data_IF_335739364725
#
_entry.id   IF_335739364725
#
_cell.length_a   1.000
_cell.length_b   1.000
_cell.length_c   1.000
_cell.angle_alpha   90.00
_cell.angle_beta   90.00
_cell.angle_gamma   90.00
#
_symmetry.space_group_name_H-M   'P 1'
#
loop_
_entity.id
_entity.type
_entity.pdbx_description
1 polymer ?
#
# COMPACT_ATOMS: atom_id res chain seq x y z
N UNK A 1 -14.18 13.80 15.06
CA UNK A 1 -15.21 14.10 14.36
C UNK A 1 -14.46 15.16 13.78
N UNK A 2 -14.39 14.47 12.12
CA UNK A 2 -13.57 15.11 10.98
C UNK A 2 -14.02 15.07 9.49
N UNK A 3 -15.07 16.10 9.28
CA UNK A 3 -15.58 16.09 7.55
C UNK A 3 -16.56 15.07 7.41
N UNK A 4 -17.45 14.65 9.17
CA UNK A 4 -18.67 14.27 8.67
C UNK A 4 -19.90 15.24 8.68
N UNK A 5 -20.99 14.65 8.04
CA UNK A 5 -21.99 14.93 7.41
C UNK A 5 -22.92 14.86 8.54
N UNK A 6 -23.84 15.77 9.31
CA UNK A 6 -24.65 15.82 10.73
C UNK A 6 -25.27 16.05 9.90
N UNK A 7 -26.83 15.19 10.30
CA UNK A 7 -28.29 15.40 9.72
C UNK A 7 -29.11 15.46 11.28
N UNK A 8 -29.37 16.50 11.73
CA UNK A 8 -30.25 16.81 12.79
C UNK A 8 -32.08 17.03 12.46
N UNK A 9 -32.87 16.39 13.47
CA UNK A 9 -33.83 17.25 13.80
C UNK A 9 -34.05 18.22 14.84
N UNK A 10 -34.12 19.19 14.87
CA UNK A 10 -34.30 20.43 15.75
C UNK A 10 -35.03 21.64 15.78
N UNK A 11 -35.27 22.34 17.12
CA UNK A 11 -36.41 23.54 17.53
C UNK A 11 -35.37 24.20 17.82
N UNK A 12 -36.00 25.42 17.47
CA UNK A 12 -35.10 26.53 17.38
C UNK A 12 -36.00 27.39 18.32
N UNK A 13 -35.94 28.30 19.51
CA UNK A 13 -36.69 29.02 20.57
C UNK A 13 -35.85 30.31 20.73
N UNK A 14 -36.11 30.86 20.96
CA UNK A 14 -36.02 32.44 21.99
C UNK A 14 -36.19 32.16 23.34
N UNK A 15 -35.23 32.65 23.98
CA UNK A 15 -35.19 32.93 25.29
C UNK A 15 -36.97 33.03 25.64
N UNK A 16 -37.79 33.88 25.39
CA UNK A 16 -39.04 33.58 25.73
C UNK A 16 -40.09 32.40 25.10
N UNK A 17 -39.36 31.81 24.66
CA UNK A 17 -40.17 30.35 24.31
C UNK A 17 -40.41 30.48 22.56
N UNK A 18 -40.90 31.76 21.88
CA UNK A 18 -41.06 31.83 20.78
C UNK A 18 -40.31 30.51 19.93
N UNK A 19 -40.88 30.08 19.00
CA UNK A 19 -40.48 29.32 17.84
C UNK A 19 -39.97 29.99 17.20
N UNK A 20 -38.88 30.19 16.38
CA UNK A 20 -39.02 30.33 14.98
C UNK A 20 -38.32 29.58 13.99
N UNK A 21 -38.06 28.18 14.46
CA UNK A 21 -37.66 26.78 13.65
C UNK A 21 -38.02 25.68 14.40
N UNK A 22 -39.16 24.69 13.51
CA UNK A 22 -39.07 23.13 13.78
C UNK A 22 -38.82 22.16 12.63
N UNK A 23 -37.68 21.53 12.41
CA UNK A 23 -37.96 20.63 11.87
C UNK A 23 -38.82 19.28 11.46
N UNK A 24 -39.11 19.16 12.91
CA UNK A 24 -40.14 17.65 12.82
C UNK A 24 -41.34 18.15 12.40
N UNK A 25 -41.76 19.63 12.62
CA UNK A 25 -43.17 19.85 11.96
C UNK A 25 -43.39 19.47 10.34
N UNK A 26 -41.87 19.80 10.11
CA UNK A 26 -41.57 19.09 8.12
C UNK A 26 -41.79 17.52 8.02
N UNK A 27 -40.91 16.90 8.85
CA UNK A 27 -40.42 15.63 8.62
C UNK A 27 -39.05 15.87 8.38
N UNK A 28 -38.46 16.68 8.14
CA UNK A 28 -37.22 17.06 7.17
C UNK A 28 -36.06 17.29 7.86
N UNK A 29 -34.71 16.60 7.66
CA UNK A 29 -33.76 17.15 8.25
C UNK A 29 -32.92 17.81 7.91
N UNK A 30 -32.34 19.03 8.59
CA UNK A 30 -30.96 19.34 8.36
C UNK A 30 -29.95 19.20 8.41
N UNK A 31 -29.11 19.53 6.93
CA UNK A 31 -27.91 18.50 7.06
C UNK A 31 -26.33 19.43 7.18
N UNK A 32 -25.39 19.37 7.75
CA UNK A 32 -24.43 20.47 7.82
C UNK A 32 -22.59 19.82 7.56
N UNK A 33 -21.48 20.11 7.03
CA UNK A 33 -20.64 19.52 7.27
C UNK A 33 -19.99 20.02 8.75
N UNK A 34 -19.73 18.96 9.43
CA UNK A 34 -19.32 19.65 10.84
C UNK A 34 -17.38 19.98 11.08
N UNK A 35 -17.45 21.02 11.79
CA UNK A 35 -16.33 21.80 11.99
C UNK A 35 -15.79 22.54 10.77
N UNK A 36 -16.78 23.07 9.94
CA UNK A 36 -16.84 23.64 8.41
C UNK A 36 -17.08 25.32 8.98
N UNK A 37 -17.97 25.46 9.79
CA UNK A 37 -18.24 26.80 10.21
C UNK A 37 -20.05 27.16 9.16
N UNK A 38 -20.16 25.99 8.41
CA UNK A 38 -21.51 26.35 7.79
C UNK A 38 -22.60 26.31 9.31
N UNK A 39 -22.32 25.87 10.22
CA UNK A 39 -23.37 26.38 10.82
C UNK A 39 -23.09 27.41 12.20
N UNK A 40 -23.86 27.64 13.11
CA UNK A 40 -23.09 28.73 14.63
C UNK A 40 -21.98 28.01 14.89
N UNK A 41 -21.10 28.62 15.55
CA UNK A 41 -20.05 28.05 16.77
C UNK A 41 -20.66 27.14 17.91
N UNK A 42 -21.77 27.40 18.32
CA UNK A 42 -22.66 26.72 19.42
C UNK A 42 -22.77 25.33 18.70
N UNK A 43 -22.99 25.26 17.69
CA UNK A 43 -23.44 23.59 17.49
C UNK A 43 -21.96 23.06 16.81
N UNK A 44 -21.49 23.55 16.15
CA UNK A 44 -19.66 22.87 15.60
C UNK A 44 -19.49 22.50 16.90
N UNK A 45 -19.46 23.03 18.63
CA UNK A 45 -19.25 22.61 19.61
C UNK A 45 -20.47 21.73 20.28
N UNK A 46 -21.27 22.27 20.88
CA UNK A 46 -22.53 21.05 21.42
C UNK A 46 -22.55 19.92 20.63
N UNK A 47 -22.84 19.89 19.06
CA UNK A 47 -22.87 18.90 18.76
C UNK A 47 -21.76 17.59 18.28
N UNK A 48 -20.17 18.43 18.75
CA UNK A 48 -19.46 17.05 19.04
C UNK A 48 -19.45 16.53 19.58
N UNK A 49 -20.15 17.46 20.97
CA UNK A 49 -20.59 16.44 22.42
C UNK A 49 -21.32 15.22 22.37
N UNK A 50 -22.52 15.03 21.46
CA UNK A 50 -23.38 14.38 21.70
C UNK A 50 -23.27 12.80 20.92
N UNK A 51 -23.59 11.94 21.26
CA UNK A 51 -24.26 10.58 20.90
C UNK A 51 -25.05 10.14 19.65
N UNK A 52 -25.11 9.14 18.63
CA UNK A 52 -26.37 8.99 17.67
C UNK A 52 -27.39 8.69 18.63
N UNK A 53 -28.85 9.25 18.33
CA UNK A 53 -29.92 9.28 18.64
C UNK A 53 -30.31 10.17 20.25
N UNK A 54 -29.09 11.19 20.63
CA UNK A 54 -29.01 11.62 21.61
C UNK A 54 -30.01 13.10 21.39
N UNK A 55 -30.97 13.35 22.59
CA UNK A 55 -31.79 14.44 22.16
C UNK A 55 -31.31 15.53 23.26
N UNK A 56 -30.24 16.43 23.00
CA UNK A 56 -30.03 17.20 23.86
C UNK A 56 -30.52 18.79 23.53
N UNK A 57 -30.40 19.97 24.86
CA UNK A 57 -30.83 21.25 24.73
C UNK A 57 -29.33 22.21 24.78
N UNK A 58 -28.85 22.86 23.93
CA UNK A 58 -28.22 23.70 23.80
C UNK A 58 -28.90 25.57 24.11
N UNK A 59 -27.88 25.80 25.23
CA UNK A 59 -28.36 27.44 25.38
C UNK A 59 -27.34 28.12 24.49
N UNK A 60 -27.03 29.30 23.44
CA UNK A 60 -26.00 30.05 22.75
C UNK A 60 -25.87 31.34 23.73
N UNK A 61 -24.78 31.29 23.92
CA UNK A 61 -24.94 32.93 23.95
C UNK A 61 -24.43 33.92 22.67
N UNK A 62 -24.35 35.15 22.58
CA UNK A 62 -24.87 35.53 20.84
C UNK A 62 -23.25 35.68 20.61
N UNK A 63 -21.99 35.27 21.51
CA UNK A 63 -20.79 35.42 20.44
C UNK A 63 -20.71 33.82 20.32
N UNK A 64 -21.45 32.95 20.32
CA UNK A 64 -21.24 31.22 19.97
C UNK A 64 -22.89 31.68 18.35
N UNK A 65 -23.43 32.29 18.57
CA UNK A 65 -24.32 32.39 17.75
C UNK A 65 -24.41 33.49 16.45
N UNK A 66 -24.90 34.26 16.55
CA UNK A 66 -25.62 35.43 15.53
C UNK A 66 -24.77 36.88 15.94
N UNK A 67 -24.44 37.04 17.37
CA UNK A 67 -23.49 38.24 17.70
C UNK A 67 -24.66 39.53 18.28
N UNK A 68 -23.93 39.98 18.97
CA UNK A 68 -24.77 41.25 19.89
C UNK A 68 -26.22 42.08 18.85
N UNK A 69 -25.27 42.01 17.15
CA UNK A 69 -26.36 42.55 16.28
C UNK A 69 -27.29 41.62 15.56
N UNK A 70 -27.10 40.24 15.88
CA UNK A 70 -28.27 39.00 15.85
C UNK A 70 -29.42 38.76 16.10
N UNK A 71 -30.61 38.39 15.59
CA UNK A 71 -31.87 38.19 16.77
C UNK A 71 -31.04 37.43 17.90
N UNK A 72 -31.47 38.21 19.40
CA UNK A 72 -30.79 37.94 20.75
C UNK A 72 -30.54 36.68 20.99
N UNK A 73 -30.57 36.40 21.96
CA UNK A 73 -30.10 34.78 23.11
C UNK A 73 -31.32 33.90 22.35
N UNK A 74 -30.56 33.19 21.65
CA UNK A 74 -31.38 32.27 21.02
C UNK A 74 -31.66 30.15 22.07
N UNK A 75 -32.24 29.56 22.06
CA UNK A 75 -32.79 28.29 22.65
C UNK A 75 -32.69 27.35 21.77
N UNK A 76 -32.14 26.15 21.39
CA UNK A 76 -32.30 25.29 20.33
C UNK A 76 -32.02 24.11 21.44
N UNK A 77 -33.49 23.21 20.77
CA UNK A 77 -33.17 21.70 21.23
C UNK A 77 -33.08 20.73 20.17
N UNK A 78 -32.08 19.87 19.68
CA UNK A 78 -31.64 19.50 18.67
C UNK A 78 -31.46 17.33 18.61
N UNK A 79 -32.01 16.70 18.25
CA UNK A 79 -31.93 15.33 18.04
C UNK A 79 -30.75 14.67 16.47
N UNK A 80 -30.09 14.55 16.97
CA UNK A 80 -28.67 14.08 15.99
C UNK A 80 -28.66 12.69 15.59
N UNK A 81 -28.53 12.83 14.42
CA UNK A 81 -28.44 11.02 13.58
C UNK A 81 -27.09 11.49 12.81
N UNK A 82 -26.00 11.06 13.53
CA UNK A 82 -24.37 10.67 13.04
C UNK A 82 -24.40 9.67 11.79
N UNK A 83 -24.54 10.10 11.08
CA UNK A 83 -24.28 8.97 9.40
C UNK A 83 -23.02 8.92 8.67
N UNK A 84 -21.73 9.39 9.38
CA UNK A 84 -20.65 9.83 8.78
C UNK A 84 -20.56 10.58 7.37
N UNK A 85 -19.77 10.53 6.62
CA UNK A 85 -19.46 10.92 5.28
C UNK A 85 -19.96 9.64 4.17
N UNK A 86 -21.04 9.40 3.39
CA UNK A 86 -21.11 8.81 2.18
C UNK A 86 -19.89 9.00 1.46
N UNK A 87 -19.05 7.81 0.81
CA UNK A 87 -18.17 7.95 -0.16
C UNK A 87 -17.87 6.85 -1.06
N UNK A 88 -19.63 6.26 -1.35
CA UNK A 88 -20.13 5.60 -2.47
C UNK A 88 -19.81 6.59 -3.88
N UNK A 89 -19.68 6.09 -4.84
CA UNK A 89 -19.69 6.93 -6.13
C UNK A 89 -21.09 6.90 -6.42
N UNK A 90 -22.17 6.70 -6.55
CA UNK A 90 -23.61 6.72 -6.49
C UNK A 90 -24.16 7.35 -5.37
N UNK A 91 -23.53 7.91 -4.16
CA UNK A 91 -23.98 8.44 -3.51
C UNK A 91 -25.49 8.01 -2.76
N UNK A 92 -25.48 6.63 -2.40
CA UNK A 92 -26.39 5.88 -1.86
C UNK A 92 -26.23 5.58 -0.29
N UNK A 93 -25.46 5.86 0.39
CA UNK A 93 -24.63 5.44 1.42
C UNK A 93 -24.70 4.21 1.58
N UNK A 94 -24.03 3.55 0.88
CA UNK A 94 -23.68 1.93 1.33
C UNK A 94 -22.03 2.22 1.71
N UNK A 95 -21.37 2.77 1.42
CA UNK A 95 -19.80 3.10 2.21
C UNK A 95 -19.82 4.54 2.91
N UNK A 96 -20.43 4.01 4.08
CA UNK A 96 -20.21 5.34 5.19
C UNK A 96 -18.55 5.51 5.43
N UNK A 97 -18.18 6.73 5.94
CA UNK A 97 -16.97 6.80 6.35
C UNK A 97 -17.30 7.66 7.71
N UNK A 98 -16.15 7.13 8.61
CA UNK A 98 -16.28 8.00 9.90
C UNK A 98 -14.92 8.13 10.38
N UNK A 99 -14.17 9.27 9.68
CA UNK A 99 -12.65 9.31 10.74
C UNK A 99 -12.46 9.63 12.02
N UNK A 100 -12.03 8.65 12.97
CA UNK A 100 -11.04 8.32 14.17
C UNK A 100 -9.86 9.23 14.51
N UNK A 101 -9.50 9.41 13.57
CA UNK A 101 -7.86 9.97 13.89
C UNK A 101 -7.60 10.19 12.31
N UNK A 102 -7.22 11.93 12.26
CA UNK A 102 -6.45 12.27 10.61
C UNK A 102 -5.17 11.69 10.79
N UNK A 103 -5.31 11.58 9.28
CA UNK A 103 -3.94 11.08 9.22
C UNK A 103 -2.80 12.43 8.62
N UNK A 104 -1.41 12.27 8.15
CA UNK A 104 -0.92 13.30 7.67
C UNK A 104 -0.43 13.25 6.40
N UNK A 105 -0.19 14.98 5.82
CA UNK A 105 0.20 14.83 4.71
C UNK A 105 -1.08 14.77 3.13
N UNK A 106 -0.89 15.38 2.66
CA UNK A 106 -2.11 14.98 1.37
C UNK A 106 -2.17 14.30 0.37
N UNK A 107 -1.26 13.05 0.38
CA UNK A 107 -0.91 12.08 -0.77
C UNK A 107 -1.67 11.27 -0.27
N UNK A 108 -2.64 10.35 -1.28
CA UNK A 108 -3.33 9.39 -1.40
C UNK A 108 -2.84 8.22 -2.08
N UNK A 109 -3.03 7.12 -1.95
CA UNK A 109 -2.60 5.94 -2.80
C UNK A 109 -3.21 6.07 -4.09
N UNK A 110 -2.41 5.74 -4.72
CA UNK A 110 -3.18 5.62 -6.36
C UNK A 110 -3.09 3.81 -6.50
N UNK A 111 -3.45 3.77 -8.14
CA UNK A 111 -4.12 2.73 -7.91
C UNK A 111 -2.77 1.55 -8.06
N UNK A 112 -1.83 1.98 -8.27
CA UNK A 112 -0.39 0.52 -8.23
C UNK A 112 0.01 1.00 -6.79
N UNK A 113 -0.17 2.03 -5.98
CA UNK A 113 0.19 1.77 -4.42
C UNK A 113 -0.09 0.49 -3.91
N UNK A 114 0.96 0.38 -3.46
CA UNK A 114 1.05 -0.74 -2.14
C UNK A 114 0.78 -0.19 -1.16
N UNK A 115 -0.55 -0.67 -0.40
CA UNK A 115 -1.34 -0.09 0.66
C UNK A 115 -0.94 -1.52 1.62
N UNK A 116 -0.65 -1.30 2.89
CA UNK A 116 -1.03 -2.46 3.51
C UNK A 116 -2.06 -1.54 4.90
N UNK A 117 -3.49 -2.62 5.58
CA UNK A 117 -4.16 -1.71 6.34
C UNK A 117 -4.48 -2.75 7.67
N UNK A 118 -4.94 -2.56 9.04
CA UNK A 118 -5.08 -3.50 9.86
C UNK A 118 -6.70 -3.73 9.59
N UNK A 119 -7.33 -4.43 9.07
CA UNK A 119 -8.89 -4.44 8.88
C UNK A 119 -9.21 -5.43 10.25
N UNK A 120 -10.18 -4.96 10.95
CA UNK A 120 -11.39 -5.26 11.65
C UNK A 120 -12.59 -5.39 11.15
N UNK A 121 -13.18 -6.48 10.84
CA UNK A 121 -14.71 -6.47 10.49
C UNK A 121 -15.31 -7.18 11.67
N UNK A 122 -16.55 -6.59 12.33
CA UNK A 122 -17.54 -6.82 13.12
C UNK A 122 -19.11 -6.70 12.57
N UNK A 123 -19.86 -7.53 12.48
CA UNK A 123 -21.06 -7.79 12.87
C UNK A 123 -21.84 -7.92 13.40
N UNK A 124 -22.90 -7.07 14.15
CA UNK A 124 -23.68 -7.21 15.50
C UNK A 124 -22.93 -7.34 16.60
N UNK A 125 -21.69 -6.42 16.69
CA UNK A 125 -20.94 -6.09 17.70
C UNK A 125 -19.31 -7.53 17.46
N UNK A 126 -20.05 -8.45 17.18
CA UNK A 126 -19.26 -9.93 17.26
C UNK A 126 -17.96 -9.89 15.95
N UNK A 127 -17.10 -9.96 16.11
CA UNK A 127 -15.77 -9.59 15.13
C UNK A 127 -15.11 -10.90 14.33
N UNK A 128 -15.46 -10.80 13.11
CA UNK A 128 -15.29 -12.05 12.07
C UNK A 128 -14.07 -11.99 11.09
N UNK A 129 -13.56 -10.84 11.26
CA UNK A 129 -12.41 -10.74 10.21
C UNK A 129 -11.29 -10.07 11.21
N UNK A 130 -10.18 -10.20 11.67
CA UNK A 130 -9.45 -9.13 12.31
C UNK A 130 -7.99 -9.82 11.80
N UNK A 131 -7.06 -8.99 11.31
CA UNK A 131 -5.88 -9.22 10.51
C UNK A 131 -5.63 -7.91 9.88
N UNK A 132 -4.54 -7.55 10.06
CA UNK A 132 -2.94 -7.19 9.15
C UNK A 132 -3.43 -7.46 7.41
N UNK A 133 -3.46 -6.92 6.39
CA UNK A 133 -3.51 -7.45 5.15
C UNK A 133 -2.53 -6.13 4.35
N UNK A 134 -1.99 -6.63 3.43
CA UNK A 134 -0.98 -6.09 2.43
C UNK A 134 -1.23 -6.02 1.21
N UNK A 135 -1.70 -5.03 0.77
CA UNK A 135 -2.13 -5.41 -1.07
C UNK A 135 -1.79 -4.46 -1.90
N UNK A 136 -2.23 -4.31 -3.58
CA UNK A 136 -2.05 -3.54 -4.16
C UNK A 136 -3.69 -2.30 -4.28
N UNK A 137 -3.61 -1.03 -4.23
CA UNK A 137 -5.06 -0.42 -4.01
C UNK A 137 -5.67 -0.84 -5.75
N UNK A 138 -7.06 -1.53 -5.55
CA UNK A 138 -7.61 -1.70 -6.85
C UNK A 138 -7.34 -3.23 -6.49
N UNK A 139 -6.56 -4.44 -6.19
CA UNK A 139 -6.62 -5.44 -6.09
C UNK A 139 -6.98 -6.16 -4.52
N UNK A 140 -7.13 -5.37 -4.05
CA UNK A 140 -7.98 -5.81 -2.50
C UNK A 140 -8.66 -7.46 -2.33
N UNK A 141 -9.31 -7.61 -3.47
CA UNK A 141 -10.81 -8.84 -3.52
C UNK A 141 -9.59 -10.08 -3.60
N UNK A 142 -8.52 -9.81 -4.32
CA UNK A 142 -7.52 -11.12 -4.08
C UNK A 142 -7.25 -11.66 -2.40
N UNK A 143 -7.13 -10.59 -1.68
CA UNK A 143 -6.50 -10.87 -0.65
C UNK A 143 -8.23 -10.71 0.42
N UNK A 144 -9.46 -10.87 -0.34
CA UNK A 144 -10.75 -11.01 0.33
C UNK A 144 -10.79 -10.11 1.55
N UNK A 145 -10.70 -8.59 0.50
CA UNK A 145 -10.94 -7.08 1.03
C UNK A 145 -11.80 -6.66 0.39
N UNK A 146 -13.39 -6.36 1.15
CA UNK A 146 -14.51 -5.97 1.20
C UNK A 146 -14.05 -4.85 -0.16
N UNK A 147 -15.07 -4.74 -1.02
CA UNK A 147 -14.92 -3.40 -1.63
C UNK A 147 -15.50 -1.86 -1.89
N UNK A 148 -16.14 -2.27 -0.29
CA UNK A 148 -15.83 -0.90 0.35
C UNK A 148 -14.65 -0.08 0.93
N UNK A 149 -14.03 -1.45 1.45
CA UNK A 149 -13.04 -0.92 2.41
C UNK A 149 -12.05 -1.19 1.14
N UNK A 150 -11.84 -1.53 0.11
CA UNK A 150 -10.85 -0.85 -1.31
C UNK A 150 -11.23 0.58 -1.41
N UNK A 151 -12.23 0.95 -2.24
CA UNK A 151 -12.97 2.10 -2.24
C UNK A 151 -12.08 3.39 -1.57
N UNK A 152 -12.01 3.05 -0.41
CA UNK A 152 -12.03 3.97 0.75
C UNK A 152 -10.62 3.99 1.31
N UNK A 153 -9.33 3.31 1.10
CA UNK A 153 -8.10 3.29 1.13
C UNK A 153 -7.83 4.49 0.16
N UNK A 154 -8.41 4.64 -1.07
CA UNK A 154 -8.04 5.60 -2.38
C UNK A 154 -8.21 7.39 -1.29
N UNK A 155 -8.91 7.24 -0.32
CA UNK A 155 -9.72 8.05 -0.15
C UNK A 155 -8.79 8.77 1.36
N UNK A 156 -7.85 7.85 2.00
CA UNK A 156 -7.41 8.09 2.75
C UNK A 156 -5.97 8.75 2.78
N UNK A 157 -5.22 9.44 3.83
CA UNK A 157 -3.90 9.82 3.96
C UNK A 157 -2.94 8.94 5.21
N UNK A 158 -2.01 8.98 5.00
CA UNK A 158 -0.66 7.97 5.41
C UNK A 158 -1.30 8.57 7.05
N UNK A 159 -1.80 7.13 7.68
CA UNK A 159 -1.92 7.41 9.26
C UNK A 159 -3.33 7.67 9.73
N UNK A 160 -4.16 7.98 8.89
CA UNK A 160 -5.60 8.01 9.30
C UNK A 160 -5.98 6.62 9.51
N UNK A 161 -6.58 7.08 10.66
CA UNK A 161 -8.17 5.88 11.07
C UNK A 161 -9.02 6.14 10.78
N UNK A 162 -10.00 5.05 11.00
CA UNK A 162 -11.72 5.80 10.24
C UNK A 162 -12.41 4.32 10.78
N UNK A 163 -13.75 4.47 10.65
CA UNK A 163 -14.52 3.56 10.84
C UNK A 163 -15.60 3.39 9.70
N UNK A 164 -15.50 2.16 8.99
CA UNK A 164 -16.58 2.04 7.50
C UNK A 164 -17.67 1.50 8.37
N UNK A 165 -19.07 1.87 7.86
CA UNK A 165 -20.57 1.47 7.84
C UNK A 165 -20.15 0.80 6.41
N UNK A 166 -20.73 -0.63 6.19
CA UNK A 166 -20.80 -1.13 4.85
C UNK A 166 -21.91 -1.61 4.75
N UNK A 167 -22.62 -1.44 3.65
CA UNK A 167 -24.28 -2.29 3.34
C UNK A 167 -24.24 -3.09 1.86
N UNK A 168 -24.83 -4.04 1.69
CA UNK A 168 -24.52 -5.13 1.06
C UNK A 168 -23.34 -4.92 -0.13
N UNK A 169 -23.97 -4.01 -1.15
CA UNK A 169 -23.45 -4.06 -2.60
C UNK A 169 -22.03 -3.62 -2.32
N UNK A 170 -21.49 -2.96 -1.03
CA UNK A 170 -19.89 -2.76 -0.83
C UNK A 170 -19.37 -3.99 -0.13
N UNK A 171 -20.33 -5.12 0.96
CA UNK A 171 -19.73 -6.18 0.80
C UNK A 171 -18.95 -7.02 -0.12
N UNK A 172 -18.90 -7.19 -1.09
CA UNK A 172 -18.39 -8.22 -1.84
C UNK A 172 -16.93 -8.11 -1.23
N UNK A 173 -16.53 -9.36 -1.02
CA UNK A 173 -15.16 -10.12 -0.60
C UNK A 173 -15.55 -11.00 0.67
N UNK A 174 -17.11 -10.65 1.48
CA UNK A 174 -17.07 -11.04 2.71
C UNK A 174 -17.84 -12.52 3.52
N UNK A 175 -18.60 -12.90 1.50
CA UNK A 175 -19.11 -14.25 1.76
C UNK A 175 -18.37 -15.39 2.55
N UNK A 176 -16.74 -15.65 2.40
CA UNK A 176 -16.51 -16.41 3.13
C UNK A 176 -16.54 -16.31 4.66
N UNK A 177 -16.88 -15.51 4.68
CA UNK A 177 -17.29 -15.28 6.18
C UNK A 177 -18.78 -15.72 6.69
N UNK A 178 -19.37 -16.13 6.17
CA UNK A 178 -20.57 -16.77 6.08
C UNK A 178 -21.85 -15.01 6.78
N UNK A 179 -21.37 -14.28 6.47
CA UNK A 179 -22.63 -13.18 6.54
C UNK A 179 -23.38 -13.27 5.59
N UNK A 180 -24.27 -12.97 5.66
CA UNK A 180 -25.66 -12.50 4.28
C UNK A 180 -25.27 -11.57 4.31
N UNK A 181 -25.17 -11.23 2.67
CA UNK A 181 -24.21 -10.33 1.83
C UNK A 181 -25.41 -9.27 1.96
N UNK A 182 -26.68 -9.24 2.59
CA UNK A 182 -27.41 -7.80 2.85
C UNK A 182 -27.36 -7.17 3.61
N UNK A 183 -26.38 -7.69 4.98
CA UNK A 183 -26.43 -7.33 5.98
C UNK A 183 -25.35 -5.88 6.39
N UNK A 184 -25.57 -4.50 7.51
CA UNK A 184 -24.13 -4.15 7.38
C UNK A 184 -23.20 -4.42 8.18
N UNK A 185 -22.20 -4.37 7.88
CA UNK A 185 -20.83 -4.65 8.80
C UNK A 185 -20.00 -3.31 9.14
N UNK A 186 -19.55 -3.21 10.10
CA UNK A 186 -18.64 -2.28 10.41
C UNK A 186 -17.17 -2.68 10.05
N UNK A 187 -16.22 -1.98 9.73
CA UNK A 187 -15.23 -1.98 9.41
C UNK A 187 -14.07 -1.02 10.24
N UNK A 188 -13.75 -1.22 10.81
CA UNK A 188 -12.17 -0.52 11.63
C UNK A 188 -11.24 -0.51 11.32
N UNK A 189 -10.09 0.37 11.21
CA UNK A 189 -8.90 0.14 10.36
C UNK A 189 -7.91 1.42 11.35
N UNK A 190 -7.47 0.22 12.30
CA UNK A 190 -6.11 1.30 12.72
C UNK A 190 -4.95 0.88 11.80
N UNK A 191 -3.78 2.16 11.44
CA UNK A 191 -2.71 1.36 10.95
C UNK A 191 -1.61 3.08 11.31
N UNK A 192 -0.44 2.27 11.90
CA UNK A 192 0.70 2.17 12.15
C UNK A 192 1.05 1.45 12.43
N UNK A 193 2.08 0.07 11.75
CA UNK A 193 2.79 -0.64 12.84
C UNK A 193 4.05 0.42 12.99
N UNK A 194 3.95 0.13 14.37
CA UNK A 194 4.93 0.56 15.06
C UNK A 194 6.35 0.40 14.59
N UNK A 195 7.34 1.35 14.03
CA UNK A 195 8.57 0.58 14.03
C UNK A 195 9.40 -1.00 14.36
N UNK A 196 9.24 -1.04 15.57
CA UNK A 196 9.08 -2.64 16.37
C UNK A 196 8.38 -3.58 15.25
N UNK A 197 7.14 -2.95 15.22
CA UNK A 197 6.06 -4.16 14.89
C UNK A 197 6.43 -4.39 13.37
N UNK A 198 7.25 -3.18 12.61
CA UNK A 198 7.16 -3.38 11.19
C UNK A 198 8.65 -4.49 11.29
N UNK A 199 10.23 -4.47 12.27
CA UNK A 199 10.57 -5.29 12.57
C UNK A 199 10.47 -6.65 12.65
N UNK A 200 9.35 -6.87 13.71
CA UNK A 200 9.22 -8.39 13.66
C UNK A 200 7.97 -8.86 13.14
N UNK A 201 7.74 -8.03 11.51
CA UNK A 201 6.50 -8.44 11.15
C UNK A 201 7.52 -8.82 9.64
N UNK A 202 8.44 -7.80 9.68
CA UNK A 202 9.72 -8.51 8.52
C UNK A 202 10.13 -10.02 8.66
N UNK A 203 10.19 -10.27 9.84
CA UNK A 203 11.23 -11.63 9.96
C UNK A 203 10.46 -12.57 9.41
N UNK A 204 8.50 -12.49 9.89
CA UNK A 204 7.77 -13.38 9.52
C UNK A 204 7.65 -13.36 8.10
N UNK A 205 7.79 -12.28 7.53
CA UNK A 205 7.43 -12.30 6.07
C UNK A 205 8.71 -13.03 5.12
N UNK A 206 9.88 -12.83 5.72
CA UNK A 206 11.04 -13.56 5.16
C UNK A 206 10.99 -14.62 5.12
N UNK A 207 10.58 -15.41 6.63
CA UNK A 207 10.32 -16.69 6.89
C UNK A 207 9.77 -17.60 5.80
N UNK A 208 7.92 -16.48 5.26
CA UNK A 208 7.40 -16.79 4.33
C UNK A 208 7.77 -17.28 2.99
N UNK A 209 8.71 -15.74 2.65
CA UNK A 209 9.54 -15.72 1.50
C UNK A 209 9.98 -17.34 1.06
N UNK A 210 10.81 -17.59 2.04
CA UNK A 210 11.67 -18.76 2.18
C UNK A 210 11.26 -19.90 1.40
N UNK A 211 10.00 -20.15 2.31
CA UNK A 211 9.32 -21.29 2.30
C UNK A 211 8.76 -21.28 0.62
N UNK A 212 8.43 -20.52 0.27
CA UNK A 212 7.92 -19.99 -1.52
C UNK A 212 9.08 -20.56 -2.16
N UNK A 213 10.48 -20.07 -1.58
CA UNK A 213 11.65 -20.49 -2.50
C UNK A 213 11.64 -21.86 -2.46
N UNK A 214 11.27 -22.49 -1.76
CA UNK A 214 11.69 -23.84 -1.26
C UNK A 214 10.87 -24.70 -2.10
N UNK A 215 9.50 -24.19 -2.32
CA UNK A 215 8.60 -24.41 -3.27
C UNK A 215 8.66 -24.10 -4.60
N UNK A 216 9.49 -24.03 -5.16
CA UNK A 216 9.56 -22.93 -6.29
C UNK A 216 8.68 -21.65 -6.82
N UNK A 217 7.87 -21.38 -5.94
CA UNK A 217 7.27 -20.56 -6.05
C UNK A 217 7.71 -19.26 -5.76
N UNK A 218 8.77 -18.39 -7.31
CA UNK A 218 9.54 -17.50 -6.97
C UNK A 218 9.02 -16.38 -6.80
N UNK A 219 7.67 -16.13 -7.58
CA UNK A 219 7.10 -14.66 -8.40
C UNK A 219 6.19 -14.31 -6.65
N UNK A 220 5.99 -15.32 -5.82
CA UNK A 220 5.36 -15.12 -4.81
C UNK A 220 6.65 -14.86 -3.54
N UNK A 221 7.78 -15.77 -3.19
CA UNK A 221 8.70 -15.19 -2.68
C UNK A 221 9.11 -13.28 -2.75
N UNK A 222 9.17 -13.19 -4.32
CA UNK A 222 9.64 -11.91 -4.99
C UNK A 222 8.86 -10.70 -3.85
N UNK A 223 6.91 -11.27 -3.96
CA UNK A 223 6.16 -10.15 -3.13
C UNK A 223 6.37 -9.91 -1.48
N UNK A 224 6.74 -10.82 -1.40
CA UNK A 224 7.35 -11.04 -0.01
C UNK A 224 8.56 -10.19 0.60
N UNK A 225 9.63 -10.64 -0.12
CA UNK A 225 11.14 -10.14 -0.17
C UNK A 225 10.74 -8.24 -0.46
N UNK A 226 10.25 -8.74 -1.00
CA UNK A 226 9.86 -6.65 -1.41
C UNK A 226 9.37 -6.31 -0.34
N UNK A 227 8.07 -6.92 0.43
CA UNK A 227 7.12 -5.85 1.37
C UNK A 227 8.08 -5.79 2.35
N UNK A 228 9.10 -6.58 2.83
CA UNK A 228 10.34 -7.03 4.14
C UNK A 228 10.97 -5.33 3.54
N UNK A 229 11.83 -5.17 2.50
CA UNK A 229 12.14 -4.05 2.18
C UNK A 229 12.06 -2.83 1.93
N UNK A 230 10.41 -2.75 1.87
CA UNK A 230 9.49 -0.90 2.15
C UNK A 230 9.52 -1.14 3.60
N UNK A 231 9.54 -2.08 4.07
CA UNK A 231 9.00 -2.01 5.95
C UNK A 231 10.20 -1.44 6.00
N UNK A 232 10.91 -2.32 6.29
CA UNK A 232 12.12 -1.88 7.03
C UNK A 232 13.13 0.04 6.30
N UNK A 233 13.19 0.14 5.23
CA UNK A 233 13.03 1.17 4.41
C UNK A 233 12.32 2.27 5.34
N UNK A 234 10.62 2.12 5.74
CA UNK A 234 9.96 3.13 6.42
C UNK A 234 10.07 3.34 7.80
N UNK A 235 11.03 2.04 8.70
CA UNK A 235 11.00 2.40 10.10
C UNK A 235 12.04 3.38 10.33
N UNK A 236 11.73 4.30 11.67
CA UNK A 236 12.55 4.95 12.24
C UNK A 236 13.29 4.04 13.61
N UNK A 237 13.87 3.19 13.49
CA UNK A 237 14.30 2.67 14.60
C UNK A 237 15.19 3.38 15.54
N UNK A 238 15.44 3.37 16.57
CA UNK A 238 16.49 3.85 17.48
C UNK A 238 16.88 2.69 18.02
N UNK A 239 16.89 1.57 18.72
CA UNK A 239 17.82 1.02 19.15
C UNK A 239 19.11 0.38 18.45
N UNK A 240 19.80 0.09 18.89
CA UNK A 240 21.59 -0.54 17.71
C UNK A 240 20.81 -1.35 17.54
N UNK A 241 20.76 -2.40 18.75
CA UNK A 241 20.58 -3.90 17.91
C UNK A 241 18.96 -4.53 17.00
N UNK A 242 18.21 -3.24 17.07
CA UNK A 242 16.91 -3.18 16.01
C UNK A 242 17.54 -2.29 14.79
N UNK A 243 18.44 -1.57 14.52
CA UNK A 243 18.95 -0.97 13.48
C UNK A 243 19.33 -2.13 12.67
N UNK A 244 20.47 -3.09 13.55
CA UNK A 244 21.31 -4.24 13.29
C UNK A 244 20.33 -5.29 12.74
N UNK A 245 19.34 -5.73 13.50
CA UNK A 245 18.40 -6.43 12.79
C UNK A 245 17.69 -6.10 11.51
N UNK A 246 17.39 -5.08 11.37
CA UNK A 246 16.80 -4.37 10.01
C UNK A 246 18.13 -4.81 8.89
N UNK A 247 19.15 -4.18 9.32
CA UNK A 247 20.10 -4.28 8.08
C UNK A 247 20.62 -5.75 8.03
N UNK A 248 20.19 -6.85 8.49
CA UNK A 248 20.12 -8.52 8.81
C UNK A 248 19.05 -8.53 7.62
N UNK A 249 18.34 -8.08 8.49
CA UNK A 249 16.92 -8.24 7.13
C UNK A 249 16.62 -8.08 5.77
N UNK A 250 17.33 -6.31 5.74
CA UNK A 250 17.72 -5.82 4.63
C UNK A 250 18.77 -7.00 3.62
N UNK A 251 19.52 -7.06 3.89
CA UNK A 251 20.58 -8.28 3.14
C UNK A 251 19.85 -9.18 2.64
N UNK A 252 19.55 -9.87 3.39
CA UNK A 252 19.11 -11.67 3.75
C UNK A 252 17.73 -11.28 2.27
N UNK A 253 16.85 -10.35 2.33
CA UNK A 253 15.55 -10.11 1.46
C UNK A 253 16.20 -9.76 -0.24
N UNK A 254 17.01 -9.06 0.04
CA UNK A 254 18.00 -8.68 -1.34
C UNK A 254 18.82 -9.84 -1.88
N UNK A 255 19.54 -10.39 -1.26
CA UNK A 255 20.28 -11.74 -1.61
C UNK A 255 19.23 -12.85 -2.08
N UNK A 256 18.14 -12.66 -1.57
CA UNK A 256 17.51 -13.87 -1.95
C UNK A 256 16.39 -13.36 -2.98
N UNK A 257 16.46 -12.29 -3.24
CA UNK A 257 15.49 -11.41 -4.15
C UNK A 257 16.46 -11.87 -5.65
N UNK A 258 17.54 -11.65 -5.55
CA UNK A 258 18.79 -11.84 -6.90
C UNK A 258 18.65 -13.62 -6.95
N UNK A 259 18.20 -14.73 -6.32
CA UNK A 259 17.99 -16.40 -6.03
C UNK A 259 16.34 -16.13 -7.23
N UNK A 260 15.68 -15.75 -6.85
CA UNK A 260 14.46 -15.34 -7.20
C UNK A 260 14.22 -14.78 -8.78
N UNK A 261 14.93 -13.62 -8.58
CA UNK A 261 14.67 -13.29 -10.63
C UNK A 261 15.66 -14.26 -11.11
N UNK A 262 16.95 -14.52 -11.05
CA UNK A 262 17.68 -15.62 -11.46
C UNK A 262 17.08 -16.50 -12.51
N UNK A 263 16.24 -17.34 -11.08
CA UNK A 263 15.40 -18.50 -11.48
C UNK A 263 14.27 -18.53 -12.53
N UNK A 264 13.93 -16.83 -12.58
CA UNK A 264 12.73 -16.94 -13.51
C UNK A 264 13.83 -16.16 -15.15
N UNK A 265 14.82 -15.76 -14.66
CA UNK A 265 15.76 -15.23 -16.19
C UNK A 265 15.66 -14.08 -15.93
N UNK A 266 15.07 -12.91 -14.85
CA UNK A 266 14.68 -11.17 -14.92
C UNK A 266 16.26 -10.82 -14.67
N UNK A 267 16.90 -11.04 -15.61
CA UNK A 267 18.45 -10.65 -15.50
C UNK A 267 18.62 -9.10 -14.71
N UNK A 268 18.06 -8.61 -15.33
CA UNK A 268 17.67 -7.02 -15.22
C UNK A 268 17.68 -6.86 -13.37
N UNK A 269 16.32 -7.30 -13.37
CA UNK A 269 16.18 -7.12 -11.62
C UNK A 269 16.99 -8.29 -10.89
N UNK A 270 17.98 -9.40 -11.27
CA UNK A 270 18.84 -10.00 -10.50
C UNK A 270 20.03 -8.74 -10.05
N UNK A 271 20.71 -8.68 -11.25
CA UNK A 271 22.06 -7.56 -11.14
C UNK A 271 21.04 -6.35 -9.97
N UNK A 272 20.42 -5.71 -10.35
CA UNK A 272 19.92 -4.88 -9.36
C UNK A 272 19.86 -5.08 -8.01
N UNK A 273 19.44 -6.27 -7.43
CA UNK A 273 18.75 -6.96 -6.41
C UNK A 273 20.55 -7.49 -5.48
N UNK A 274 21.48 -7.90 -6.33
CA UNK A 274 22.68 -8.08 -5.93
C UNK A 274 23.65 -6.85 -5.48
N UNK A 275 23.12 -6.32 -6.83
CA UNK A 275 23.98 -4.70 -6.28
C UNK A 275 23.91 -4.16 -4.88
N UNK A 276 22.36 -3.86 -4.80
CA UNK A 276 22.34 -3.50 -3.67
C UNK A 276 22.39 -4.15 -2.16
N UNK A 277 22.27 -5.78 -2.39
CA UNK A 277 22.70 -6.83 -1.10
C UNK A 277 24.26 -6.52 -1.33
N UNK A 278 24.91 -5.98 -2.19
CA UNK A 278 26.59 -5.71 -2.09
C UNK A 278 26.98 -4.66 -1.08
N UNK A 279 25.71 -3.63 -1.32
CA UNK A 279 26.35 -2.39 -0.32
C UNK A 279 26.09 -2.55 0.63
N UNK A 280 25.30 -4.00 1.54
CA UNK A 280 25.81 -4.12 2.74
C UNK A 280 26.68 -4.89 2.95
N UNK A 281 27.30 -5.80 2.33
CA UNK A 281 28.73 -6.46 2.48
C UNK A 281 29.06 -6.81 1.41
N UNK A 282 29.94 -5.91 0.91
CA UNK A 282 30.38 -6.15 -0.95
C UNK A 282 31.44 -7.08 -0.67
N UNK A 283 31.64 -8.12 0.26
CA UNK A 283 32.87 -9.18 -0.72
C UNK A 283 31.96 -10.32 -0.36
N UNK A 284 30.51 -10.10 -0.14
CA UNK A 284 29.53 -11.23 0.03
C UNK A 284 29.68 -12.08 -1.52
N UNK A 285 30.47 -13.08 -1.13
CA UNK A 285 30.66 -14.25 -2.17
C UNK A 285 29.87 -15.29 -2.92
N UNK A 286 28.70 -14.96 -2.10
CA UNK A 286 26.97 -15.61 -2.32
C UNK A 286 26.62 -15.09 -3.68
N UNK A 287 26.32 -13.24 -3.18
CA UNK A 287 26.23 -12.58 -3.91
C UNK A 287 26.70 -12.35 -5.02
N UNK A 288 28.16 -11.97 -4.97
CA UNK A 288 28.81 -12.13 -6.27
C UNK A 288 28.77 -12.84 -7.02
N UNK A 289 28.92 -14.27 -6.32
CA UNK A 289 28.53 -15.47 -7.23
C UNK A 289 27.33 -15.11 -7.82
N UNK A 290 25.95 -14.86 -7.65
CA UNK A 290 25.00 -14.81 -7.92
C UNK A 290 24.67 -13.77 -9.36
N UNK A 291 24.90 -13.14 -9.43
CA UNK A 291 25.73 -11.45 -10.12
C UNK A 291 26.40 -11.85 -11.34
N UNK A 292 27.35 -12.51 -10.99
CA UNK A 292 28.21 -13.06 -12.17
C UNK A 292 27.74 -14.29 -12.87
N UNK A 293 26.89 -15.09 -12.48
CA UNK A 293 25.60 -15.95 -12.87
C UNK A 293 24.73 -15.43 -13.83
N UNK A 294 24.29 -14.30 -13.45
CA UNK A 294 23.38 -13.69 -13.65
C UNK A 294 23.97 -12.69 -14.96
N UNK A 295 25.30 -12.13 -14.89
CA UNK A 295 25.44 -11.58 -16.27
C UNK A 295 26.14 -12.70 -17.19
N UNK A 296 26.20 -13.86 -16.84
CA UNK A 296 26.50 -14.92 -17.85
C UNK A 296 25.80 -14.95 -18.28
N UNK A 297 24.95 -15.76 -17.69
CA UNK A 297 23.35 -15.79 -18.43
C UNK A 297 23.07 -14.63 -19.53
N UNK A 298 23.03 -13.37 -18.97
CA UNK A 298 22.79 -12.07 -19.99
C UNK A 298 23.52 -11.85 -21.04
N UNK A 299 25.01 -12.56 -21.17
CA UNK A 299 25.65 -12.25 -22.50
C UNK A 299 26.76 -11.12 -22.02
N UNK A 300 27.23 -10.63 -20.25
CA UNK A 300 27.61 -9.51 -20.18
C UNK A 300 29.04 -10.14 -19.57
N UNK A 301 29.42 -10.85 -20.45
CA UNK A 301 31.19 -11.77 -19.91
C UNK A 301 32.29 -10.96 -19.48
N UNK A 302 32.41 -9.94 -19.48
CA UNK A 302 33.27 -9.46 -18.77
C UNK A 302 33.36 -9.15 -17.82
N UNK A 303 31.81 -8.60 -17.24
CA UNK A 303 32.06 -8.43 -15.94
C UNK A 303 31.36 -9.71 -15.40
N UNK A 304 30.98 -10.31 -15.99
CA UNK A 304 30.35 -11.80 -15.33
C UNK A 304 31.94 -12.23 -14.63
N UNK A 305 32.71 -12.41 -15.57
CA UNK A 305 34.53 -12.69 -15.14
C UNK A 305 35.03 -12.16 -13.97
N UNK A 306 34.70 -10.51 -14.09
CA UNK A 306 35.16 -9.52 -13.01
C UNK A 306 34.75 -9.76 -11.58
N UNK A 307 33.18 -10.40 -11.87
CA UNK A 307 32.19 -11.10 -10.18
C UNK A 307 33.61 -12.19 -9.65
N UNK A 308 33.57 -12.92 -10.93
CA UNK A 308 33.85 -14.45 -10.57
C UNK A 308 35.60 -14.48 -10.26
N UNK A 309 36.57 -13.25 -10.66
CA UNK A 309 37.96 -12.64 -10.06
C UNK A 309 37.82 -12.63 -8.63
N UNK A 310 37.13 -11.67 -8.16
CA UNK A 310 36.84 -10.98 -7.41
C UNK A 310 36.85 -12.27 -5.67
N UNK A 311 35.96 -13.16 -6.22
CA UNK A 311 35.27 -14.20 -5.70
C UNK A 311 37.60 -15.03 -5.37
N UNK A 312 38.01 -15.26 -6.24
CA UNK A 312 39.08 -16.07 -6.38
C UNK A 312 40.20 -15.36 -5.56
N UNK A 313 39.95 -13.52 -5.28
CA UNK A 313 41.04 -12.89 -4.82
C UNK A 313 40.52 -13.15 -3.74
N UNK A 314 39.33 -13.21 -3.13
CA UNK A 314 39.17 -13.31 -1.62
C UNK A 314 39.13 -15.10 -1.09
N UNK A 315 38.75 -15.99 -2.20
CA UNK A 315 39.34 -17.50 -1.77
C UNK A 315 39.86 -18.31 -3.33
N UNK A 316 41.25 -18.11 -3.19
CA UNK A 316 41.68 -18.53 -4.85
C UNK A 316 41.42 -20.30 -4.72
N UNK A 317 40.78 -21.04 -3.68
CA UNK A 317 40.45 -22.58 -3.73
C UNK A 317 38.84 -22.43 -4.36
N UNK A 318 38.51 -21.56 -4.75
CA UNK A 318 37.17 -22.07 -5.15
C UNK A 318 37.34 -22.08 -6.38
N UNK A 319 36.78 -23.49 -6.90
CA UNK A 319 36.83 -24.38 -8.18
C UNK A 319 35.93 -24.25 -9.29
N UNK A 320 34.31 -23.63 -8.03
CA UNK A 320 33.43 -23.04 -9.38
C UNK A 320 33.80 -22.02 -10.01
N UNK A 321 34.18 -21.17 -9.28
CA UNK A 321 34.31 -19.96 -9.93
C UNK A 321 35.67 -20.35 -10.80
N UNK A 322 36.59 -20.64 -11.02
CA UNK A 322 37.12 -21.15 -11.78
C UNK A 322 36.73 -21.26 -13.36
N UNK A 323 35.35 -22.48 -12.45
CA UNK A 323 34.99 -22.99 -13.72
C UNK A 323 34.15 -21.74 -14.44
N UNK A 324 33.62 -20.98 -13.51
CA UNK A 324 32.62 -20.10 -14.17
C UNK A 324 33.01 -19.13 -15.11
N UNK A 325 34.54 -18.81 -15.31
CA UNK A 325 35.38 -18.16 -15.67
C UNK A 325 35.71 -18.73 -16.69
N UNK A 326 36.03 -20.00 -17.02
CA UNK A 326 36.43 -20.65 -18.30
C UNK A 326 35.21 -21.18 -19.10
N UNK A 327 34.15 -20.89 -18.63
CA UNK A 327 32.65 -21.16 -19.19
C UNK A 327 32.43 -19.48 -19.51
N UNK A 328 32.62 -18.54 -19.16
CA UNK A 328 32.43 -17.36 -20.03
C UNK A 328 33.54 -16.65 -20.70
N UNK A 329 34.57 -17.42 -21.24
CA UNK A 329 35.45 -17.08 -22.01
C UNK A 329 35.22 -17.88 -23.00
N UNK A 330 34.78 -19.20 -22.91
CA UNK A 330 33.95 -20.09 -24.07
C UNK A 330 33.48 -19.55 -24.61
N UNK A 331 31.79 -19.06 -24.05
CA UNK A 331 30.53 -17.97 -24.54
C UNK A 331 30.79 -16.95 -24.96
N UNK A 332 31.85 -16.36 -24.91
CA UNK A 332 32.62 -15.13 -25.24
C UNK A 332 33.19 -15.45 -26.59
N UNK A 333 34.14 -16.24 -26.87
CA UNK A 333 34.89 -16.66 -28.11
C UNK A 333 33.90 -17.72 -29.23
N UNK A 334 33.00 -18.09 -29.08
CA UNK A 334 31.58 -18.57 -29.58
C UNK A 334 30.94 -17.00 -30.27
N UNK A 335 30.81 -16.15 -29.41
CA UNK A 335 29.86 -15.37 -29.89
C UNK A 335 30.33 -14.41 -30.70
N UNK A 336 31.80 -14.33 -30.57
CA UNK A 336 32.99 -13.44 -31.49
C UNK A 336 33.20 -14.40 -32.80
N UNK A 337 33.07 -15.63 -32.70
CA UNK A 337 33.33 -15.98 -34.00
C UNK A 337 32.02 -16.43 -34.70
N UNK A 338 30.68 -16.42 -33.63
CA UNK A 338 29.10 -16.08 -34.65
C UNK A 338 29.31 -14.96 -35.39
N UNK A 339 29.67 -13.99 -34.48
CA UNK A 339 29.47 -12.65 -35.22
C UNK A 339 30.46 -12.12 -36.87
N UNK A 340 31.33 -13.08 -36.28
CA UNK A 340 32.71 -12.62 -37.65
C UNK A 340 32.06 -13.46 -38.96
N UNK A 341 31.18 -14.73 -38.51
CA UNK A 341 30.74 -16.10 -39.62
C UNK A 341 29.39 -15.01 -40.10
N UNK A 342 28.29 -14.26 -39.07
CA UNK A 342 27.47 -13.46 -39.88
C UNK A 342 27.94 -12.23 -40.80
N UNK A 343 28.67 -11.29 -39.91
CA UNK A 343 29.35 -10.38 -40.83
C UNK A 343 29.86 -10.61 -42.42
N UNK A 344 30.83 -12.27 -42.59
CA UNK A 344 31.46 -12.71 -43.65
C UNK A 344 30.04 -12.77 -44.50
N UNK A 345 28.85 -13.46 -44.15
CA UNK A 345 27.76 -14.07 -45.12
C UNK A 345 27.20 -12.64 -45.39
N UNK A 346 27.08 -11.60 -44.91
CA UNK A 346 26.16 -10.01 -45.52
C UNK A 346 27.20 -9.51 -46.51
N UNK A 347 28.53 -9.35 -45.87
CA UNK A 347 29.53 -8.68 -47.04
C UNK A 347 29.46 -9.22 -48.48
N UNK A 348 29.67 -10.89 -48.34
CA UNK A 348 29.11 -11.76 -49.49
C UNK A 348 27.46 -11.93 -50.08
N UNK A 349 26.54 -11.29 -49.41
CA UNK A 349 25.12 -10.95 -50.33
C UNK A 349 25.53 -9.76 -50.80
N UNK A 350 25.43 -8.76 -50.01
CA UNK A 350 26.00 -7.35 -50.58
C UNK A 350 27.12 -7.60 -51.88
N UNK A 351 27.85 -8.19 -51.98
CA UNK A 351 28.53 -8.30 -53.33
C UNK A 351 28.05 -8.89 -54.39
N UNK A 352 27.37 -10.10 -53.64
CA UNK A 352 25.95 -10.93 -55.17
C UNK A 352 25.25 -9.70 -55.70
N UNK A 353 24.43 -9.28 -54.53
CA UNK A 353 23.25 -7.91 -55.38
C UNK A 353 23.99 -6.98 -55.94
N UNK A 354 25.05 -6.53 -56.08
CA UNK A 354 25.88 -5.67 -56.31
C UNK A 354 26.39 -6.42 -57.76
N UNK A 355 26.69 -7.31 -58.03
CA UNK A 355 27.03 -7.95 -59.46
C UNK A 355 25.69 -8.13 -60.25
N UNK A 356 24.68 -8.38 -59.65
CA UNK A 356 23.50 -8.49 -60.30
C UNK A 356 23.02 -7.79 -60.76
N UNK A 357 22.82 -6.41 -60.17
CA UNK A 357 22.56 -5.21 -60.78
C UNK A 357 23.44 -4.91 -61.79
N UNK A 358 24.74 -4.94 -61.80
CA UNK A 358 25.58 -4.49 -63.05
C UNK A 358 25.29 -5.12 -64.02
N UNK A 359 24.76 -6.39 -64.35
CA UNK A 359 24.17 -7.24 -65.16
C UNK A 359 23.04 -7.03 -66.25
N UNK A 360 22.31 -5.95 -65.02
CA UNK A 360 20.78 -5.87 -65.68
C UNK A 360 20.89 -4.81 -66.46
N UNK A 361 21.57 -3.86 -66.01
CA UNK A 361 22.07 -2.41 -66.37
C UNK A 361 22.85 -2.23 -67.72
#
# INVERSE_FOLDING_TARGET
>A
MFDDTVFIHYIGTLLDGTVFENTRDRNEKVSFNFDKGEVIKAWDIGVATMKRGEISRFISKPKYAYGLKGLGDKVGSADIRYLGKDISDERDQSIVRRILRKGEGFEKPNEDATVQINLKGTHQGQIFDERTVTFIAGGGCLQNVPLGVECAVFRMTKGERWKLYLKSKATQGVEKFHIPSDLPVEYEEDKFLSDEQKLKQSEILKQRGDEFVKGGHYELAIKKYKTVYNYLLSASLRSSSDIEQSRQLKFASQSNLALCYLKLGDYGQCKRACDNALMFDSQNEKCLFRRGQCQLAWGNFHQAIQDFETILKLNPSNAVAKQQIQACEVKKKELYNSTRKTAVKEDTMDKVRNISHRIVS
#
